data_IF_201534218542
#
_entry.id   IF_201534218542
#
_cell.length_a   1.000
_cell.length_b   1.000
_cell.length_c   1.000
_cell.angle_alpha   90.00
_cell.angle_beta   90.00
_cell.angle_gamma   90.00
#
_symmetry.space_group_name_H-M   'P 1'
#
loop_
_entity.id
_entity.type
_entity.pdbx_description
1 polymer ?
#
# COMPACT_ATOMS: atom_id res chain seq x y z
N UNK A 1 -11.34 -9.56 -18.12
CA UNK A 1 -13.13 -10.35 -17.88
C UNK A 1 -13.43 -8.97 -16.46
N UNK A 2 -12.90 -9.72 -15.32
CA UNK A 2 -13.56 -9.26 -14.18
C UNK A 2 -12.90 -8.19 -13.78
N UNK A 3 -11.01 -8.51 -13.81
CA UNK A 3 -10.77 -7.28 -13.43
C UNK A 3 -10.63 -6.09 -14.69
N UNK A 4 -10.99 -6.18 -15.55
CA UNK A 4 -11.46 -4.90 -16.19
C UNK A 4 -12.56 -4.48 -15.92
N UNK A 5 -13.27 -4.95 -15.08
CA UNK A 5 -14.64 -4.36 -14.55
C UNK A 5 -14.28 -3.36 -13.58
N UNK A 6 -13.40 -3.79 -12.73
CA UNK A 6 -12.99 -3.00 -11.56
C UNK A 6 -12.15 -1.86 -11.70
N UNK A 7 -11.31 -2.12 -12.88
CA UNK A 7 -10.34 -0.77 -13.76
C UNK A 7 -11.21 0.27 -14.10
N UNK A 8 -12.31 -0.37 -14.91
CA UNK A 8 -13.09 0.44 -15.34
C UNK A 8 -14.04 1.28 -14.35
N UNK A 9 -14.36 0.82 -13.22
CA UNK A 9 -15.21 1.04 -12.46
C UNK A 9 -14.21 2.83 -11.59
N UNK A 10 -13.06 2.04 -11.11
CA UNK A 10 -11.89 2.87 -10.60
C UNK A 10 -11.97 4.10 -11.61
N UNK A 11 -11.65 4.31 -12.46
CA UNK A 11 -11.61 5.38 -13.63
C UNK A 11 -12.68 5.82 -14.12
N UNK A 12 -14.06 5.28 -13.96
CA UNK A 12 -15.08 5.97 -14.04
C UNK A 12 -15.33 6.85 -12.82
N UNK A 13 -14.94 6.64 -11.60
CA UNK A 13 -15.19 7.38 -10.51
C UNK A 13 -14.23 8.35 -9.82
N UNK A 14 -12.93 8.14 -10.77
CA UNK A 14 -11.74 8.96 -11.15
C UNK A 14 -11.71 10.33 -11.99
N UNK A 15 -13.23 10.23 -12.54
CA UNK A 15 -13.83 10.73 -13.96
C UNK A 15 -14.78 12.30 -13.21
N UNK A 16 -15.64 10.57 -12.57
CA UNK A 16 -16.78 11.91 -11.79
C UNK A 16 -16.04 12.83 -10.82
N UNK A 17 -14.96 12.40 -9.70
CA UNK A 17 -14.57 13.44 -8.87
C UNK A 17 -14.39 14.33 -9.65
N UNK A 18 -13.37 14.42 -10.90
CA UNK A 18 -13.00 15.49 -11.59
C UNK A 18 -13.86 16.26 -12.73
N UNK A 19 -14.83 15.91 -12.62
CA UNK A 19 -16.24 16.30 -13.31
C UNK A 19 -16.76 17.36 -12.05
N UNK A 20 -17.40 16.92 -11.00
CA UNK A 20 -17.91 16.91 -9.88
C UNK A 20 -17.04 18.18 -8.93
N UNK A 21 -15.81 18.34 -9.56
CA UNK A 21 -14.23 19.05 -8.74
C UNK A 21 -14.56 18.04 -7.02
N UNK A 22 -13.79 17.10 -6.72
CA UNK A 22 -14.49 16.29 -5.18
C UNK A 22 -13.46 15.95 -5.43
N UNK A 23 -12.56 15.85 -4.06
CA UNK A 23 -11.34 14.85 -3.95
C UNK A 23 -11.36 13.76 -4.05
N UNK A 24 -10.59 12.85 -4.52
CA UNK A 24 -10.19 11.22 -4.74
C UNK A 24 -9.21 10.19 -3.92
N UNK A 25 -9.67 9.51 -3.53
CA UNK A 25 -9.44 8.48 -2.25
C UNK A 25 -9.23 7.34 -3.28
N UNK A 26 -8.48 6.71 -3.63
CA UNK A 26 -8.51 5.30 -4.19
C UNK A 26 -7.89 4.44 -3.55
N UNK A 27 -8.61 3.95 -3.08
CA UNK A 27 -8.18 2.53 -1.89
C UNK A 27 -8.05 0.77 -2.82
N UNK A 28 -8.51 1.11 -4.26
CA UNK A 28 -8.51 -0.22 -5.03
C UNK A 28 -6.81 -0.11 -5.58
N UNK A 29 -6.83 -1.18 -5.96
CA UNK A 29 -5.25 -1.60 -6.46
C UNK A 29 -5.34 -1.31 -8.61
N UNK A 30 -6.30 0.18 -8.35
CA UNK A 30 -6.27 0.66 -9.78
C UNK A 30 -5.21 1.58 -9.82
N UNK A 31 -3.89 1.48 -10.32
CA UNK A 31 -3.21 2.62 -10.21
C UNK A 31 -4.02 3.95 -11.24
N UNK A 32 -3.72 4.65 -10.15
CA UNK A 32 -4.79 6.02 -10.52
C UNK A 32 -3.69 7.64 -10.48
N UNK A 33 -3.68 7.50 -9.14
CA UNK A 33 -2.76 8.50 -8.29
C UNK A 33 -1.74 8.47 -8.41
N UNK A 34 -0.81 6.90 -8.53
CA UNK A 34 0.57 6.83 -8.78
C UNK A 34 0.58 7.01 -10.51
N UNK A 35 -0.27 7.26 -11.64
CA UNK A 35 -0.44 7.14 -13.00
C UNK A 35 -0.15 8.85 -12.97
N UNK A 36 1.23 9.05 -14.07
CA UNK A 36 1.55 10.45 -14.24
C UNK A 36 0.35 11.17 -14.77
N UNK A 37 -0.19 10.45 -15.94
CA UNK A 37 -1.23 11.40 -16.71
C UNK A 37 -2.34 11.66 -15.51
N UNK A 38 -2.91 11.10 -15.09
CA UNK A 38 -3.82 10.71 -14.16
C UNK A 38 -3.41 11.93 -13.38
N UNK A 39 -2.32 11.69 -12.40
CA UNK A 39 -1.61 13.02 -11.17
C UNK A 39 -1.94 14.21 -11.68
N UNK A 40 -1.29 14.23 -13.60
CA UNK A 40 -1.80 15.67 -14.28
C UNK A 40 -2.64 16.51 -14.35
N UNK A 41 -3.94 15.71 -14.63
CA UNK A 41 -5.27 15.70 -14.62
C UNK A 41 -6.01 16.20 -13.40
N UNK A 42 -5.75 15.36 -12.44
CA UNK A 42 -6.39 16.31 -10.74
C UNK A 42 -5.54 17.29 -10.48
N UNK A 43 -4.05 17.67 -10.84
CA UNK A 43 -3.53 18.88 -10.93
C UNK A 43 -3.90 20.00 -11.54
N UNK A 44 -4.10 20.08 -13.02
CA UNK A 44 -4.85 21.05 -13.52
C UNK A 44 -6.14 21.27 -13.37
N UNK A 45 -7.22 20.00 -12.88
CA UNK A 45 -8.05 20.44 -12.19
C UNK A 45 -8.04 21.12 -10.80
N UNK A 46 -7.31 21.27 -10.30
CA UNK A 46 -7.56 21.66 -9.10
C UNK A 46 -7.68 20.94 -7.89
N UNK A 47 -7.60 19.64 -7.79
CA UNK A 47 -8.40 18.91 -6.86
C UNK A 47 -7.53 17.71 -6.50
N UNK A 48 -7.24 17.51 -5.08
CA UNK A 48 -6.20 16.64 -4.23
C UNK A 48 -6.95 15.08 -4.41
N UNK A 49 -5.57 14.25 -4.82
CA UNK A 49 -5.90 12.32 -4.98
C UNK A 49 -4.59 12.06 -3.79
N UNK A 50 -5.18 10.39 -3.52
CA UNK A 50 -4.45 10.24 -2.62
C UNK A 50 -4.83 8.51 -3.08
N UNK A 51 -3.77 7.88 -3.19
CA UNK A 51 -3.70 6.56 -4.09
C UNK A 51 -2.28 5.67 -4.12
N UNK A 52 -2.63 4.87 -4.40
CA UNK A 52 -3.26 3.80 -5.20
C UNK A 52 -3.15 2.46 -4.23
N UNK A 53 -4.05 1.56 -3.84
CA UNK A 53 -4.42 0.49 -3.07
C UNK A 53 -3.77 0.71 -1.42
N UNK A 54 -4.75 0.90 -0.69
CA UNK A 54 -4.85 1.21 1.05
C UNK A 54 -3.95 0.29 1.38
N UNK A 55 -2.69 0.38 2.73
CA UNK A 55 -3.08 0.42 3.70
C UNK A 55 -3.65 -0.40 4.39
N UNK A 56 -3.18 -1.31 5.81
CA UNK A 56 -3.95 -0.91 7.19
C UNK A 56 -3.10 -0.08 7.98
N UNK A 57 -3.84 0.41 9.25
CA UNK A 57 -3.13 0.95 10.19
C UNK A 57 -2.14 0.15 10.92
N UNK A 58 -2.10 -1.38 10.84
CA UNK A 58 -1.27 -2.37 11.58
C UNK A 58 -1.40 -3.63 10.84
N UNK A 59 -0.93 -3.62 9.55
CA UNK A 59 -1.07 -5.03 8.71
C UNK A 59 0.01 -5.53 7.95
N UNK A 60 -0.14 -6.83 7.49
CA UNK A 60 0.97 -7.26 7.02
C UNK A 60 1.99 -6.85 6.24
N UNK A 61 1.49 -5.38 5.44
CA UNK A 61 2.69 -5.09 4.56
C UNK A 61 3.47 -4.38 4.95
N UNK A 62 3.03 -3.34 6.38
CA UNK A 62 3.52 -2.55 7.43
C UNK A 62 4.85 -3.45 8.09
N UNK A 63 4.31 -4.60 8.70
CA UNK A 63 5.22 -4.92 9.42
C UNK A 63 6.38 -5.46 8.77
N UNK A 64 5.78 -6.70 7.26
CA UNK A 64 7.19 -7.34 6.40
C UNK A 64 8.45 -6.08 6.29
N UNK A 65 7.82 -4.97 5.55
CA UNK A 65 8.49 -3.92 5.27
C UNK A 65 8.88 -3.23 6.22
N UNK A 66 8.73 -2.81 7.32
CA UNK A 66 9.29 -2.18 8.42
C UNK A 66 10.44 -2.91 9.19
N UNK A 67 10.14 -4.72 9.33
CA UNK A 67 11.37 -5.46 9.36
C UNK A 67 12.17 -5.92 8.35
N UNK A 68 11.79 -5.72 7.18
CA UNK A 68 12.87 -5.33 5.99
C UNK A 68 13.97 -4.44 6.28
N UNK A 69 13.32 -3.07 6.31
CA UNK A 69 13.81 -2.51 6.75
C UNK A 69 14.85 -1.94 7.97
N UNK A 70 14.21 -2.67 9.16
CA UNK A 70 15.06 -2.59 10.41
C UNK A 70 16.29 -3.45 10.03
N UNK A 71 16.13 -4.76 9.45
CA UNK A 71 17.14 -5.86 9.30
C UNK A 71 17.96 -5.06 8.31
N UNK A 72 17.74 -4.33 7.29
CA UNK A 72 18.47 -3.96 6.38
C UNK A 72 20.02 -2.87 7.34
N UNK A 73 19.15 -2.26 7.72
CA UNK A 73 19.36 -0.78 8.84
C UNK A 73 20.70 -1.62 9.46
N UNK A 74 20.10 -2.88 9.97
CA UNK A 74 21.28 -3.35 10.87
C UNK A 74 21.92 -4.02 10.52
N UNK A 75 22.35 -4.30 8.82
CA UNK A 75 22.99 -5.16 8.24
C UNK A 75 23.18 -6.16 7.81
N UNK A 76 21.90 -6.70 8.13
CA UNK A 76 21.27 -8.04 7.81
C UNK A 76 21.19 -8.38 6.05
N UNK A 77 21.98 -9.45 5.29
CA UNK A 77 21.33 -9.43 4.14
C UNK A 77 20.22 -9.97 4.15
N UNK A 78 19.19 -9.47 3.70
CA UNK A 78 17.80 -10.85 3.46
C UNK A 78 18.41 -11.56 1.97
N UNK A 79 18.03 -12.61 2.09
CA UNK A 79 17.82 -13.18 0.64
C UNK A 79 16.76 -13.67 0.09
N UNK A 80 16.02 -14.24 0.91
CA UNK A 80 14.18 -14.78 0.58
C UNK A 80 13.21 -13.84 1.76
N UNK A 81 12.08 -14.07 0.76
CA UNK A 81 11.21 -13.74 1.89
C UNK A 81 9.96 -14.09 1.40
N UNK A 82 9.02 -14.78 1.98
CA UNK A 82 7.33 -14.65 2.10
C UNK A 82 6.66 -14.19 2.86
N UNK A 83 5.37 -13.82 2.30
CA UNK A 83 4.00 -13.48 3.02
C UNK A 83 2.91 -13.65 2.41
N UNK A 84 2.53 -14.96 3.17
CA UNK A 84 1.55 -15.60 2.98
C UNK A 84 -0.13 -15.39 3.82
N UNK A 85 -1.16 -14.92 2.88
CA UNK A 85 -2.31 -14.09 3.30
C UNK A 85 -3.65 -15.29 3.48
N UNK A 86 -4.33 -15.48 4.55
CA UNK A 86 -5.40 -15.39 4.12
C UNK A 86 -6.61 -15.17 5.52
N UNK A 87 -7.85 -15.27 4.84
CA UNK A 87 -9.10 -14.78 5.20
C UNK A 87 -10.53 -15.13 4.91
N UNK A 88 -11.39 -14.43 5.49
CA UNK A 88 -12.60 -15.15 5.40
C UNK A 88 -13.66 -13.99 4.64
N UNK A 89 -13.11 -12.69 4.32
CA UNK A 89 -14.22 -12.22 3.57
C UNK A 89 -14.09 -12.31 2.00
N UNK A 90 -14.92 -11.72 1.37
CA UNK A 90 -15.23 -11.82 0.07
C UNK A 90 -14.22 -11.32 -0.99
N UNK A 91 -13.40 -10.40 -0.33
CA UNK A 91 -12.36 -9.96 -1.45
C UNK A 91 -11.10 -11.03 -1.56
N UNK A 92 -10.76 -12.02 -0.10
CA UNK A 92 -9.69 -12.80 -0.13
C UNK A 92 -10.39 -14.31 -1.45
N UNK A 93 -11.84 -14.31 -1.23
CA UNK A 93 -12.79 -15.66 -2.48
C UNK A 93 -12.30 -14.50 -3.96
N UNK A 94 -12.48 -13.49 -3.86
CA UNK A 94 -12.01 -12.69 -5.36
C UNK A 94 -10.83 -12.97 -5.56
N UNK A 95 -9.82 -12.75 -4.81
CA UNK A 95 -8.52 -13.03 -5.08
C UNK A 95 -8.07 -14.12 -5.76
N UNK A 96 -8.75 -15.50 -5.25
CA UNK A 96 -8.61 -16.65 -6.02
C UNK A 96 -8.44 -17.05 -7.67
N UNK A 97 -9.68 -16.01 -7.98
CA UNK A 97 -9.37 -15.78 -9.36
C UNK A 97 -7.97 -15.11 -9.88
N UNK A 98 -7.17 -16.20 -10.86
CA UNK A 98 -5.84 -15.92 -11.32
C UNK A 98 -5.61 -14.16 -11.42
N UNK A 99 -6.72 -13.72 -12.47
CA UNK A 99 -6.55 -12.91 -13.44
C UNK A 99 -6.33 -11.82 -12.49
N UNK A 100 -7.15 -11.65 -11.38
CA UNK A 100 -7.10 -10.51 -10.28
C UNK A 100 -5.88 -10.14 -9.82
N UNK A 101 -5.28 -10.82 -9.64
CA UNK A 101 -4.03 -11.30 -8.86
C UNK A 101 -2.54 -10.04 -9.37
N UNK A 102 -2.85 -9.77 -10.40
CA UNK A 102 -1.44 -9.20 -11.21
C UNK A 102 -1.00 -7.83 -10.56
N UNK A 103 -2.22 -6.66 -10.68
CA UNK A 103 -1.92 -5.46 -9.82
C UNK A 103 -1.58 -5.49 -8.85
N UNK A 104 -2.52 -6.79 -7.40
CA UNK A 104 -2.44 -6.46 -5.82
C UNK A 104 -1.20 -7.41 -5.74
N UNK A 105 -0.43 -8.05 -6.34
CA UNK A 105 0.89 -8.61 -6.43
C UNK A 105 1.98 -7.70 -6.87
N UNK A 106 1.59 -7.00 -7.58
CA UNK A 106 3.05 -5.76 -7.94
C UNK A 106 2.82 -4.87 -6.70
N UNK A 107 2.08 -4.25 -6.11
CA UNK A 107 1.88 -3.41 -5.59
C UNK A 107 2.08 -3.69 -3.66
N UNK A 108 2.19 -5.06 -3.74
CA UNK A 108 2.53 -5.47 -2.13
C UNK A 108 3.95 -5.90 -2.32
N UNK A 109 4.19 -6.34 -3.13
CA UNK A 109 5.90 -6.84 -4.03
C UNK A 109 6.52 -5.56 -3.31
N UNK A 110 6.42 -4.37 -4.45
CA UNK A 110 6.95 -3.26 -4.53
C UNK A 110 7.26 -2.76 -2.79
N UNK A 111 5.73 -2.49 -2.55
CA UNK A 111 5.86 -2.02 -1.20
C UNK A 111 7.06 -2.39 -0.22
N UNK A 112 6.98 -3.92 0.04
CA UNK A 112 8.28 -4.40 0.69
C UNK A 112 9.80 -4.35 -0.06
N UNK A 113 9.85 -5.04 -1.47
CA UNK A 113 11.37 -4.62 -2.18
C UNK A 113 11.73 -3.41 -1.79
N UNK A 114 11.12 -2.00 -1.65
CA UNK A 114 11.31 -1.10 -1.87
C UNK A 114 12.02 -0.40 -0.24
N UNK A 115 11.95 -1.42 0.47
CA UNK A 115 13.12 -1.19 1.76
C UNK A 115 14.24 -1.93 1.75
N UNK A 116 14.14 -1.96 0.75
CA UNK A 116 16.01 -2.84 0.43
C UNK A 116 16.79 -2.37 -0.32
N UNK A 117 17.91 -2.29 -0.34
CA UNK A 117 19.28 -1.08 -1.14
C UNK A 117 19.96 -2.05 -2.24
N UNK A 118 19.31 -3.05 -2.34
CA UNK A 118 19.38 -4.25 -3.65
C UNK A 118 18.71 -5.01 -4.09
N UNK A 119 18.64 -5.94 -5.24
CA UNK A 119 18.18 -6.44 -6.23
C UNK A 119 18.07 -7.30 -5.25
N UNK A 120 16.78 -8.14 -4.36
CA UNK A 120 16.35 -9.54 -3.97
C UNK A 120 16.44 -10.77 -5.29
N UNK A 121 16.40 -10.54 -6.59
CA UNK A 121 15.91 -11.45 -7.22
C UNK A 121 15.01 -11.88 -7.45
N UNK A 122 14.24 -12.16 -8.75
CA UNK A 122 12.81 -12.69 -8.86
C UNK A 122 12.78 -14.29 -8.58
N UNK A 123 11.85 -14.11 -7.99
CA UNK A 123 11.69 -15.36 -7.10
C UNK A 123 12.11 -15.65 -5.68
N UNK A 124 12.67 -15.24 -5.56
CA UNK A 124 13.24 -14.85 -3.85
C UNK A 124 12.39 -14.21 -3.07
N UNK A 125 11.55 -13.37 -3.20
CA UNK A 125 10.14 -12.94 -2.77
C UNK A 125 9.05 -13.19 -3.34
N UNK A 126 7.96 -13.55 -2.20
CA UNK A 126 6.70 -14.21 -2.54
C UNK A 126 5.90 -13.47 -1.35
N UNK A 127 4.87 -12.73 -2.04
CA UNK A 127 3.85 -11.86 -1.49
C UNK A 127 2.61 -12.13 -2.09
N UNK A 128 1.29 -12.69 -1.82
CA UNK A 128 0.19 -12.81 -2.16
C UNK A 128 -0.86 -13.45 -1.10
N UNK A 129 -1.86 -13.87 -1.62
CA UNK A 129 -2.96 -14.40 -1.11
C UNK A 129 -2.79 -15.58 -1.24
N UNK A 130 -3.16 -16.51 -0.12
CA UNK A 130 -2.88 -18.19 -0.09
C UNK A 130 -4.11 -18.69 -0.39
N UNK A 131 -4.90 -18.38 0.41
CA UNK A 131 -6.21 -19.05 0.59
C UNK A 131 -7.64 -18.49 1.02
N UNK A 132 -8.58 -18.75 0.89
CA UNK A 132 -10.33 -18.34 1.63
C UNK A 132 -10.82 -19.60 2.56
N UNK A 133 -10.63 -18.89 3.70
CA UNK A 133 -11.34 -19.61 5.05
C UNK A 133 -13.00 -18.92 5.48
N UNK A 134 -13.85 -19.15 5.01
CA UNK A 134 -14.97 -18.68 5.43
C UNK A 134 -15.52 -18.47 6.49
N UNK A 135 -14.98 -19.70 7.40
CA UNK A 135 -15.04 -19.13 8.86
C UNK A 135 -14.21 -18.25 9.86
N UNK A 136 -13.45 -17.63 8.93
CA UNK A 136 -12.27 -16.49 9.54
C UNK A 136 -13.58 -15.46 9.71
N UNK A 137 -14.59 -15.49 8.39
CA UNK A 137 -15.13 -14.29 8.14
C UNK A 137 -14.11 -12.54 8.15
N UNK A 138 -14.33 -11.51 9.17
CA UNK A 138 -12.88 -10.24 8.79
C UNK A 138 -12.11 -10.45 9.14
N UNK A 139 -11.25 -12.10 9.89
CA UNK A 139 -9.97 -12.08 10.41
C UNK A 139 -8.95 -12.27 8.93
N UNK A 140 -8.40 -11.66 9.26
CA UNK A 140 -7.20 -12.08 8.28
C UNK A 140 -5.57 -12.49 8.88
N UNK A 141 -5.15 -14.10 8.27
CA UNK A 141 -4.17 -14.05 9.05
C UNK A 141 -2.64 -14.18 7.48
N UNK A 142 -1.78 -13.79 8.58
CA UNK A 142 -0.60 -13.35 7.62
C UNK A 142 0.45 -14.20 8.07
N UNK A 143 1.31 -14.94 7.39
CA UNK A 143 2.73 -15.97 7.51
C UNK A 143 3.68 -15.22 6.84
N UNK A 144 4.34 -14.48 7.78
CA UNK A 144 5.34 -13.63 7.33
C UNK A 144 7.15 -14.57 7.17
N UNK A 145 8.12 -14.82 6.45
CA UNK A 145 9.50 -15.64 6.33
C UNK A 145 10.37 -14.93 5.91
N UNK A 146 11.52 -14.63 6.68
CA UNK A 146 12.50 -13.61 6.66
C UNK A 146 13.55 -14.54 6.34
N UNK A 147 14.34 -14.68 5.12
CA UNK A 147 15.58 -15.27 5.72
C UNK A 147 16.92 -14.72 5.31
N UNK A 148 17.79 -14.76 5.55
CA UNK A 148 19.09 -13.90 5.47
C UNK A 148 20.55 -14.10 6.20
N UNK A 149 21.26 -13.14 5.98
CA UNK A 149 22.85 -13.53 6.61
C UNK A 149 22.87 -12.42 7.91
N UNK A 150 23.22 -13.02 8.65
CA UNK A 150 24.22 -12.32 9.92
C UNK A 150 26.19 -11.49 9.49
N UNK A 151 26.36 -11.19 10.39
CA UNK A 151 27.97 -10.99 10.16
C UNK A 151 28.42 -12.65 10.14
N UNK A 152 29.81 -12.73 9.37
CA UNK A 152 30.35 -13.60 9.03
C UNK A 152 29.36 -14.98 8.42
N UNK A 153 28.13 -15.04 7.64
CA UNK A 153 27.46 -15.39 6.57
C UNK A 153 26.86 -16.42 7.55
N UNK A 154 26.57 -15.81 8.83
CA UNK A 154 25.49 -16.65 9.53
C UNK A 154 24.43 -17.00 9.53
N UNK A 155 23.80 -17.83 9.24
CA UNK A 155 22.08 -17.72 8.39
C UNK A 155 21.11 -17.16 9.97
N UNK A 156 20.20 -16.57 9.35
CA UNK A 156 19.10 -16.32 10.32
C UNK A 156 17.75 -16.00 9.64
N UNK A 157 17.00 -16.80 10.14
CA UNK A 157 15.29 -16.97 10.12
C UNK A 157 14.43 -16.06 11.00
N UNK A 158 13.38 -15.61 10.28
CA UNK A 158 12.73 -14.90 11.09
C UNK A 158 11.31 -14.95 10.49
N UNK A 159 10.24 -15.57 11.74
CA UNK A 159 9.17 -16.35 11.15
C UNK A 159 8.39 -15.58 12.38
N UNK A 160 6.87 -14.93 11.19
CA UNK A 160 5.90 -14.40 12.11
C UNK A 160 4.65 -14.29 11.78
N UNK A 161 3.87 -14.60 12.77
CA UNK A 161 2.42 -14.63 12.19
C UNK A 161 1.62 -13.57 12.74
N UNK A 162 1.01 -12.72 12.08
CA UNK A 162 -0.10 -11.84 12.40
C UNK A 162 -1.47 -12.12 12.20
N UNK A 163 -2.59 -11.52 13.31
CA UNK A 163 -3.91 -12.08 13.16
C UNK A 163 -4.88 -10.87 13.48
N UNK A 164 -5.87 -10.49 12.74
CA UNK A 164 -6.02 -9.15 12.62
C UNK A 164 -7.37 -9.34 12.26
N UNK A 165 -8.46 -8.13 12.82
CA UNK A 165 -9.57 -7.91 11.97
C UNK A 165 -9.09 -7.02 11.00
N UNK A 166 -9.86 -6.97 9.65
CA UNK A 166 -9.06 -6.45 8.12
C UNK A 166 -9.51 -5.14 8.31
N UNK A 167 -10.87 -5.19 8.07
CA UNK A 167 -12.19 -3.75 7.87
C UNK A 167 -11.86 -3.06 8.66
N UNK A 168 -11.80 -2.79 10.16
CA UNK A 168 -11.67 -1.71 11.00
C UNK A 168 -10.09 -1.33 10.85
N UNK A 169 -9.44 -2.11 10.80
CA UNK A 169 -7.54 -1.55 10.45
C UNK A 169 -7.83 -1.41 9.13
N UNK A 170 -8.22 -1.60 8.12
CA UNK A 170 -8.60 -0.46 7.38
C UNK A 170 -9.05 0.74 7.17
N UNK A 171 -10.17 0.63 8.32
CA UNK A 171 -10.68 2.20 8.34
C UNK A 171 -9.99 3.03 9.10
N UNK A 172 -9.03 2.92 9.85
CA UNK A 172 -8.50 4.09 10.14
C UNK A 172 -7.37 4.61 9.54
N UNK A 173 -6.97 3.80 8.61
CA UNK A 173 -6.32 4.70 7.48
C UNK A 173 -6.71 5.23 6.43
N UNK A 174 -8.21 4.88 6.02
CA UNK A 174 -9.15 5.32 5.36
C UNK A 174 -9.36 6.62 5.44
N UNK A 175 -9.63 6.87 7.00
CA UNK A 175 -10.09 8.04 7.79
C UNK A 175 -9.12 9.15 7.35
N UNK A 176 -7.76 8.25 7.96
CA UNK A 176 -6.65 9.67 7.79
C UNK A 176 -6.63 10.13 6.11
N UNK A 177 -6.17 9.56 5.52
CA UNK A 177 -6.32 10.00 3.99
C UNK A 177 -7.38 10.44 3.61
N UNK A 178 -8.85 10.43 3.94
CA UNK A 178 -9.90 11.22 3.60
C UNK A 178 -10.02 12.70 4.15
N UNK A 179 -9.38 12.87 5.45
CA UNK A 179 -8.96 14.02 6.30
C UNK A 179 -7.62 14.64 5.95
N UNK A 180 -7.03 14.26 5.45
CA UNK A 180 -5.89 15.09 4.37
C UNK A 180 -6.42 15.09 3.35
N UNK A 181 -7.13 14.70 2.78
CA UNK A 181 -7.51 14.94 1.08
C UNK A 181 -8.64 16.03 1.65
N UNK A 182 -9.50 16.46 2.55
CA UNK A 182 -10.11 17.34 2.96
C UNK A 182 -9.45 18.75 3.61
N UNK A 183 -8.32 18.48 4.13
CA UNK A 183 -7.07 19.48 4.41
C UNK A 183 -6.70 20.18 2.55
N UNK A 184 -6.35 19.31 2.06
CA UNK A 184 -5.53 19.64 0.91
C UNK A 184 -6.85 20.90 0.20
N UNK A 185 -8.01 19.96 0.40
CA UNK A 185 -8.40 20.90 -0.81
C UNK A 185 -9.30 22.14 -0.14
N UNK A 186 -9.21 22.15 1.16
CA UNK A 186 -9.43 23.53 1.90
C UNK A 186 -8.36 24.55 1.86
N UNK A 187 -7.34 24.28 1.89
CA UNK A 187 -5.79 24.47 1.42
C UNK A 187 -5.36 25.30 0.11
N UNK A 188 -6.46 24.60 -1.09
CA UNK A 188 -6.41 24.99 -2.68
C UNK A 188 -5.03 24.22 -3.07
N UNK A 189 -4.83 23.13 -2.37
CA UNK A 189 -3.52 21.80 -3.07
C UNK A 189 -4.33 21.11 -3.73
N UNK A 190 -3.65 20.87 -4.56
CA UNK A 190 -3.96 19.74 -5.72
C UNK A 190 -3.09 18.50 -6.47
N UNK A 191 -3.68 17.94 -7.19
CA UNK A 191 -3.04 16.42 -7.58
C UNK A 191 -2.75 15.41 -6.75
N UNK A 192 -1.93 14.92 -7.21
CA UNK A 192 -1.35 13.57 -5.87
C UNK A 192 -0.92 13.94 -4.51
N UNK A 193 -1.07 13.69 -3.08
CA UNK A 193 -0.60 13.81 -2.37
C UNK A 193 0.02 13.02 -2.08
N UNK A 194 1.67 13.59 -2.33
CA UNK A 194 2.44 12.34 -1.93
C UNK A 194 3.17 11.90 -0.74
N UNK A 195 3.28 12.65 0.67
CA UNK A 195 3.19 11.97 1.66
C UNK A 195 1.77 11.57 2.43
N UNK A 196 0.99 12.06 1.77
CA UNK A 196 -0.06 11.31 2.61
C UNK A 196 -0.22 9.96 1.73
N UNK A 197 -0.40 9.45 0.33
CA UNK A 197 -0.13 8.58 -0.60
C UNK A 197 0.96 7.52 0.36
N UNK A 198 2.39 7.80 0.44
CA UNK A 198 3.42 7.40 0.55
C UNK A 198 2.95 6.12 2.62
N UNK A 199 2.12 7.89 2.72
CA UNK A 199 2.19 7.10 4.36
C UNK A 199 0.75 5.88 4.05
N UNK A 200 -0.18 6.31 3.57
CA UNK A 200 -1.61 5.34 3.52
C UNK A 200 -1.75 4.65 2.66
N UNK A 201 -1.02 4.15 1.59
CA UNK A 201 -1.13 3.55 0.13
C UNK A 201 0.05 2.63 -0.21
N UNK A 202 -0.58 1.19 0.18
CA UNK A 202 0.40 0.10 -1.22
C UNK A 202 1.38 0.63 -2.22
N UNK A 203 0.89 1.48 -3.13
CA UNK A 203 1.42 2.00 -4.34
C UNK A 203 1.15 3.64 -4.36
N UNK A 204 1.89 4.34 -4.14
CA UNK A 204 2.34 5.36 -3.59
C UNK A 204 2.59 5.99 -4.83
N UNK A 205 2.17 7.65 -5.08
CA UNK A 205 3.47 8.06 -6.60
C UNK A 205 4.87 7.85 -6.27
N UNK A 206 4.83 7.89 -4.72
CA UNK A 206 6.60 8.06 -4.68
C UNK A 206 6.44 7.00 -3.43
N UNK A 207 7.25 5.74 -3.10
CA UNK A 207 7.79 4.84 -2.54
C UNK A 207 8.56 5.53 -1.24
N UNK A 208 8.39 5.53 0.27
CA UNK A 208 9.06 6.27 0.86
C UNK A 208 9.15 5.36 2.28
N UNK A 209 10.23 5.27 2.98
CA UNK A 209 9.77 4.61 4.51
C UNK A 209 8.88 4.94 5.27
N UNK A 210 7.84 4.21 6.10
CA UNK A 210 6.99 4.98 6.89
C UNK A 210 7.10 6.16 7.61
N UNK A 211 8.06 5.65 8.32
CA UNK A 211 8.44 6.62 9.52
C UNK A 211 8.88 8.05 8.49
N UNK A 212 9.21 8.02 7.12
CA UNK A 212 9.75 9.39 6.78
C UNK A 212 8.04 9.65 5.82
N UNK A 213 7.39 8.76 5.78
CA UNK A 213 6.17 9.32 4.96
C UNK A 213 5.53 9.93 6.53
N UNK A 214 5.15 9.12 7.54
CA UNK A 214 4.66 9.98 8.87
C UNK A 214 5.13 11.32 9.11
N UNK A 215 6.40 11.34 8.81
CA UNK A 215 6.74 12.39 9.45
C UNK A 215 5.99 13.75 8.35
N UNK A 216 6.63 13.56 7.21
CA UNK A 216 5.98 14.05 5.80
C UNK A 216 4.69 14.58 6.28
N UNK A 217 3.73 13.92 6.64
CA UNK A 217 2.27 13.90 6.26
C UNK A 217 2.19 14.58 7.63
N UNK A 218 2.54 14.39 8.63
CA UNK A 218 2.54 15.17 10.15
C UNK A 218 2.54 16.76 9.75
N UNK A 219 4.15 17.05 9.04
CA UNK A 219 4.16 18.41 8.11
C UNK A 219 3.20 19.04 7.57
N UNK A 220 2.87 18.05 7.01
CA UNK A 220 1.55 18.62 5.82
C UNK A 220 0.64 19.32 6.30
N UNK A 221 -0.16 18.05 7.41
CA UNK A 221 -1.30 18.43 8.68
C UNK A 221 -0.74 20.09 9.10
N UNK A 222 0.39 19.95 9.70
CA UNK A 222 0.53 21.39 10.54
C UNK A 222 1.01 21.71 9.83
N UNK A 223 0.49 22.39 8.36
CA UNK A 223 0.88 23.44 7.40
C UNK A 223 2.21 23.80 7.20
N UNK A 224 3.11 22.90 8.09
CA UNK A 224 4.58 22.85 7.71
C UNK A 224 5.17 22.61 6.54
N UNK A 225 5.65 23.18 5.59
CA UNK A 225 5.93 22.70 3.89
C UNK A 225 5.16 21.94 2.83
N UNK A 226 5.40 22.87 1.91
CA UNK A 226 4.61 22.02 0.50
C UNK A 226 5.82 21.18 0.09
N UNK A 227 5.62 19.76 1.01
CA UNK A 227 6.18 18.66 0.19
C UNK A 227 5.02 18.16 -0.36
N UNK A 228 4.67 18.26 -1.76
CA UNK A 228 3.41 17.66 -2.92
C UNK A 228 4.03 16.73 -3.03
#
# INVERSE_FOLDING_TARGET
AASDVYKRQARFYARACLEAGVAFVNAMPTFIVSDKEWGEKFKKAGIPAVGDDIKSQFGATILHRTLTKLLTDRGVKIERSYQLNFGGHTDFLNMLAQERLKTKRISKTESVTSMLPYDIGWGNIYIGPSDWVPWLKDRKIAMIRIEGKLFGDVPMTLDIRLDVEDSPNSAGSAIDAIRCAKVAKDRGISGPLISVSAYTMKHPPVQMPDWEARERMEKFIKGRGLLI
#
